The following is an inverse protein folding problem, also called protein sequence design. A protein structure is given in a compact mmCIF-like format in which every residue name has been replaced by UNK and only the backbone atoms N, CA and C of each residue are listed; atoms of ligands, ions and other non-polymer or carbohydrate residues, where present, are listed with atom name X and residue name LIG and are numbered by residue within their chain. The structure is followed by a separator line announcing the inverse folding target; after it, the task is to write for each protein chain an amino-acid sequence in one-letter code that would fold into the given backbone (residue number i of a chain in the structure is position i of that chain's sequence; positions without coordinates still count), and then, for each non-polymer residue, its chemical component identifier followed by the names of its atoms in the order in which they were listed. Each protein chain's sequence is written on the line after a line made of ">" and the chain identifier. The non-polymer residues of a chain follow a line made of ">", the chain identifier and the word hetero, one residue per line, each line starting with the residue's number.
data_IF_634405670920
#
_entry.id   IF_634405670920
#
_cell.length_a   1.000
_cell.length_b   1.000
_cell.length_c   1.000
_cell.angle_alpha   90.00
_cell.angle_beta   90.00
_cell.angle_gamma   90.00
#
_symmetry.space_group_name_H-M   'P 1'
#
loop_
_entity.id
_entity.type
_entity.pdbx_description
1 polymer ?
#
# COMPACT_ATOMS: atom_id res chain seq x y z
N UNK A 1 -43.93 -58.64 -0.51
CA UNK A 1 -44.05 -57.83 -1.76
C UNK A 1 -44.35 -56.29 -1.06
N UNK A 2 -43.19 -55.45 -0.95
CA UNK A 2 -43.70 -54.16 -1.17
C UNK A 2 -42.26 -53.15 -0.49
N UNK A 3 -41.59 -52.57 -1.60
CA UNK A 3 -41.25 -51.34 -1.48
C UNK A 3 -40.47 -50.83 -2.70
N UNK A 4 -41.44 -49.47 -2.61
CA UNK A 4 -41.16 -48.24 -3.19
C UNK A 4 -41.50 -47.28 -2.61
N UNK A 5 -41.11 -46.57 -2.19
CA UNK A 5 -41.33 -44.77 -1.53
C UNK A 5 -39.81 -43.90 -2.28
N UNK A 6 -40.65 -43.39 -2.84
CA UNK A 6 -40.14 -41.89 -3.64
C UNK A 6 -39.63 -40.96 -3.12
N UNK A 7 -38.39 -40.85 -3.50
CA UNK A 7 -37.51 -39.56 -3.12
C UNK A 7 -37.32 -38.58 -4.46
N UNK A 8 -38.56 -37.65 -4.15
CA UNK A 8 -37.56 -36.03 -4.54
C UNK A 8 -38.17 -35.23 -3.61
N UNK A 9 -37.66 -33.69 -4.19
CA UNK A 9 -38.45 -32.63 -3.73
C UNK A 9 -38.54 -31.75 -2.17
N UNK A 10 -37.45 -31.61 -1.08
CA UNK A 10 -37.67 -30.68 -0.56
C UNK A 10 -36.62 -29.04 -1.44
N UNK A 11 -37.40 -28.64 -2.04
CA UNK A 11 -36.63 -27.04 -2.06
C UNK A 11 -37.30 -26.28 -1.27
N UNK A 12 -35.96 -26.12 -1.00
CA UNK A 12 -35.94 -24.99 0.54
C UNK A 12 -36.59 -23.32 -0.29
N UNK A 13 -37.86 -23.28 -0.08
CA UNK A 13 -38.03 -21.28 -0.54
C UNK A 13 -37.37 -21.00 0.80
N UNK A 14 -37.05 -20.39 0.67
CA UNK A 14 -36.49 -19.16 1.83
C UNK A 14 -36.89 -18.24 1.48
N UNK A 15 -38.21 -17.64 2.33
CA UNK A 15 -38.97 -16.10 2.11
C UNK A 15 -38.09 -15.20 2.40
N UNK A 16 -38.57 -14.28 1.56
CA UNK A 16 -37.50 -13.35 1.41
C UNK A 16 -38.43 -12.55 2.48
N UNK A 17 -37.38 -11.54 3.03
CA UNK A 17 -37.73 -10.92 4.35
C UNK A 17 -38.52 -9.61 4.11
N UNK A 18 -39.53 -9.26 4.65
CA UNK A 18 -40.25 -7.84 4.28
C UNK A 18 -39.32 -6.95 4.07
N UNK A 19 -38.98 -6.44 3.00
CA UNK A 19 -38.21 -5.13 2.91
C UNK A 19 -37.68 -5.25 1.86
N UNK A 20 -36.82 -6.12 1.49
CA UNK A 20 -35.70 -5.89 0.51
C UNK A 20 -36.27 -6.42 -1.12
N UNK A 21 -36.05 -5.66 -2.10
CA UNK A 21 -36.30 -6.05 -3.73
C UNK A 21 -35.81 -7.17 -3.75
N UNK A 22 -35.93 -7.45 -4.81
CA UNK A 22 -35.31 -8.69 -5.53
C UNK A 22 -33.95 -7.95 -6.20
N UNK A 23 -33.81 -7.20 -6.34
CA UNK A 23 -32.67 -6.22 -6.91
C UNK A 23 -31.67 -6.06 -5.81
N UNK A 24 -32.04 -5.79 -4.84
CA UNK A 24 -31.35 -5.90 -3.56
C UNK A 24 -30.27 -7.05 -3.30
N UNK A 25 -31.29 -8.51 -2.67
CA UNK A 25 -30.99 -9.70 -2.58
C UNK A 25 -30.03 -9.75 -3.65
N UNK A 26 -29.80 -9.82 -5.27
CA UNK A 26 -29.11 -9.97 -6.16
C UNK A 26 -27.52 -8.40 -5.74
N UNK A 27 -27.95 -7.32 -5.94
CA UNK A 27 -26.58 -7.16 -4.81
C UNK A 27 -26.22 -7.53 -3.82
N UNK A 28 -26.34 -8.08 -3.38
CA UNK A 28 -25.87 -8.68 -1.71
C UNK A 28 -25.11 -9.63 -2.04
N UNK A 29 -25.99 -10.56 -2.86
CA UNK A 29 -25.52 -12.05 -3.59
C UNK A 29 -24.22 -11.52 -3.93
N UNK A 30 -24.01 -11.04 -5.25
CA UNK A 30 -22.69 -10.21 -6.04
C UNK A 30 -21.78 -9.80 -5.12
N UNK A 31 -21.70 -9.06 -4.49
CA UNK A 31 -21.20 -8.36 -3.12
C UNK A 31 -20.51 -9.60 -2.63
N UNK A 32 -21.04 -10.85 -1.76
CA UNK A 32 -20.59 -11.81 -1.60
C UNK A 32 -19.82 -12.67 -2.42
N UNK A 33 -20.06 -12.56 -3.88
CA UNK A 33 -19.19 -13.73 -4.70
C UNK A 33 -18.01 -13.09 -4.94
N UNK A 34 -17.50 -11.39 -5.01
CA UNK A 34 -16.52 -10.47 -5.21
C UNK A 34 -15.78 -11.10 -3.95
N UNK A 35 -16.72 -11.01 -2.93
CA UNK A 35 -15.63 -10.94 -1.56
C UNK A 35 -15.13 -12.11 -1.38
N UNK A 36 -15.66 -13.48 -1.57
CA UNK A 36 -15.42 -14.80 -1.95
C UNK A 36 -13.80 -14.74 -3.22
N UNK A 37 -14.61 -14.43 -4.07
CA UNK A 37 -13.76 -14.52 -5.47
C UNK A 37 -11.97 -13.64 -5.01
N UNK A 38 -12.31 -12.57 -4.67
CA UNK A 38 -11.22 -11.71 -3.85
C UNK A 38 -10.12 -13.24 -2.82
N UNK A 39 -10.85 -13.28 -1.68
CA UNK A 39 -10.29 -13.79 -0.61
C UNK A 39 -9.66 -14.98 -1.42
N UNK A 40 -10.09 -16.06 -2.14
CA UNK A 40 -9.65 -17.57 -2.93
C UNK A 40 -8.23 -16.91 -3.94
N UNK A 41 -8.48 -15.69 -4.38
CA UNK A 41 -6.90 -15.14 -5.29
C UNK A 41 -6.00 -14.97 -4.47
N UNK A 42 -6.35 -13.96 -3.43
CA UNK A 42 -5.76 -13.50 -2.28
C UNK A 42 -4.91 -15.14 -1.68
N UNK A 43 -5.26 -15.95 -1.30
CA UNK A 43 -5.09 -17.49 -0.60
C UNK A 43 -4.70 -18.34 -1.69
N UNK A 44 -4.19 -17.88 -2.97
CA UNK A 44 -3.55 -19.06 -4.48
C UNK A 44 -2.23 -18.19 -4.24
N UNK A 45 -2.23 -17.08 -4.42
CA UNK A 45 -1.00 -15.64 -4.78
C UNK A 45 -0.27 -16.10 -3.04
N UNK A 46 -0.73 -16.31 -1.94
CA UNK A 46 -0.06 -16.98 -0.47
C UNK A 46 1.21 -18.31 -0.24
N UNK A 47 -0.07 -19.17 -1.58
CA UNK A 47 0.53 -20.46 -1.84
C UNK A 47 1.66 -20.56 -2.31
N UNK A 48 1.67 -19.89 -3.25
CA UNK A 48 2.76 -20.27 -4.74
C UNK A 48 4.20 -19.16 -3.84
N UNK A 49 3.86 -18.29 -3.16
CA UNK A 49 4.92 -17.13 -1.97
C UNK A 49 5.56 -18.62 -1.34
N UNK A 50 4.91 -19.04 -0.20
CA UNK A 50 5.42 -19.77 0.41
C UNK A 50 6.46 -21.17 -0.17
N UNK A 51 6.14 -21.90 -0.99
CA UNK A 51 6.85 -22.61 -1.86
C UNK A 51 7.80 -21.58 -2.07
N UNK A 52 8.34 -20.60 -2.32
CA UNK A 52 9.90 -19.89 -2.52
C UNK A 52 10.39 -19.62 -1.34
N UNK A 53 10.00 -19.15 -0.42
CA UNK A 53 10.78 -18.90 0.85
C UNK A 53 10.48 -19.22 1.83
N UNK A 54 10.90 -21.18 1.75
CA UNK A 54 11.22 -22.04 2.57
C UNK A 54 12.32 -21.84 3.32
N UNK A 55 13.70 -21.43 2.40
CA UNK A 55 14.76 -21.70 2.52
C UNK A 55 15.34 -20.82 3.35
N UNK A 56 14.48 -19.38 3.19
CA UNK A 56 15.16 -17.97 3.83
C UNK A 56 14.90 -17.86 5.32
N UNK A 57 13.25 -18.22 6.17
CA UNK A 57 13.12 -17.88 7.60
C UNK A 57 13.70 -18.95 8.27
N UNK A 58 14.30 -19.59 8.25
CA UNK A 58 15.44 -20.24 9.14
C UNK A 58 16.71 -19.65 9.98
N UNK A 59 16.67 -18.16 10.20
CA UNK A 59 17.48 -17.22 11.03
C UNK A 59 17.01 -16.13 11.44
N UNK A 60 15.36 -15.84 12.02
CA UNK A 60 15.09 -14.40 12.93
C UNK A 60 14.40 -14.79 14.04
N UNK A 61 15.44 -14.65 14.87
CA UNK A 61 14.79 -14.31 16.59
C UNK A 61 13.40 -14.80 16.91
N UNK A 62 13.12 -15.57 17.72
CA UNK A 62 12.38 -16.61 18.36
C UNK A 62 11.60 -16.02 19.51
N UNK A 63 11.85 -14.52 19.61
CA UNK A 63 10.95 -13.75 20.81
C UNK A 63 10.46 -12.31 21.04
N UNK A 64 9.82 -12.40 19.59
CA UNK A 64 8.47 -12.04 19.58
C UNK A 64 7.11 -13.10 18.72
N UNK A 65 6.48 -12.79 19.63
CA UNK A 65 5.18 -14.35 19.78
C UNK A 65 3.99 -13.52 18.32
N UNK A 66 4.16 -13.96 17.30
CA UNK A 66 3.45 -13.60 16.31
C UNK A 66 1.89 -13.61 16.62
N UNK A 67 1.38 -12.28 16.19
CA UNK A 67 -0.02 -12.69 16.63
C UNK A 67 -0.75 -13.02 15.53
N UNK A 68 -1.04 -14.16 15.69
CA UNK A 68 -1.41 -14.86 13.96
C UNK A 68 -2.74 -14.45 14.16
N UNK A 69 -3.99 -14.39 15.22
CA UNK A 69 -4.80 -14.15 15.35
C UNK A 69 -5.52 -12.77 14.73
N UNK A 70 -4.63 -11.84 14.75
CA UNK A 70 -4.74 -10.50 14.35
C UNK A 70 -4.48 -10.17 12.58
N UNK A 71 -5.26 -8.95 12.73
CA UNK A 71 -4.57 -8.20 11.28
C UNK A 71 -5.04 -6.73 11.19
N UNK A 72 -4.35 -6.23 10.55
CA UNK A 72 -4.37 -5.04 9.57
C UNK A 72 -5.11 -4.92 8.52
N UNK A 73 -6.41 -3.96 8.08
CA UNK A 73 -6.84 -4.25 6.77
C UNK A 73 -6.78 -2.75 6.56
N UNK A 74 -5.73 -2.43 4.92
CA UNK A 74 -5.83 -1.15 4.57
C UNK A 74 -6.51 -0.77 2.88
N UNK A 75 -7.63 -0.34 2.99
CA UNK A 75 -7.91 0.48 1.80
C UNK A 75 -6.60 1.38 1.41
N UNK A 76 -6.70 1.17 -0.52
CA UNK A 76 -5.78 2.00 -1.12
C UNK A 76 -5.71 3.50 -1.48
N UNK A 77 -6.90 3.39 -2.36
CA UNK A 77 -6.94 5.02 -3.24
C UNK A 77 -7.54 5.81 -2.01
N UNK A 78 -6.38 7.28 -1.94
CA UNK A 78 -6.31 8.20 -1.01
C UNK A 78 -6.27 7.46 0.56
N UNK A 79 -6.15 6.18 0.75
CA UNK A 79 -5.88 6.17 2.28
C UNK A 79 -4.46 5.38 2.24
N UNK A 80 -4.01 4.59 1.48
CA UNK A 80 -2.25 4.03 1.33
C UNK A 80 -1.70 4.95 0.47
N UNK A 81 -2.80 4.89 -0.61
CA UNK A 81 -1.99 5.93 -1.82
C UNK A 81 -2.75 7.02 -1.69
N UNK A 82 -2.02 7.89 -2.41
CA UNK A 82 -2.59 9.37 -3.20
C UNK A 82 -3.22 9.33 -4.55
N UNK A 83 -4.06 9.47 -4.41
CA UNK A 83 -5.22 9.36 -5.63
C UNK A 83 -5.77 8.13 -5.96
N UNK A 84 -5.97 7.87 -7.12
CA UNK A 84 -6.90 6.25 -7.29
C UNK A 84 -5.69 5.74 -7.76
N UNK A 85 -5.41 4.08 -7.40
CA UNK A 85 -4.04 3.73 -8.31
C UNK A 85 -4.34 2.93 -9.72
N UNK A 86 -5.68 2.87 -9.58
CA UNK A 86 -6.20 2.64 -10.88
C UNK A 86 -6.25 4.18 -12.16
N UNK A 87 -6.01 4.89 -11.79
CA UNK A 87 -5.73 6.43 -12.57
C UNK A 87 -4.24 6.34 -12.83
N UNK A 88 -3.32 6.11 -11.68
CA UNK A 88 -2.00 6.18 -12.47
C UNK A 88 -1.52 4.85 -12.88
N UNK A 89 -2.02 3.58 -13.12
CA UNK A 89 -2.06 2.68 -14.01
C UNK A 89 -2.46 2.77 -15.49
N UNK A 90 -4.04 3.82 -15.87
CA UNK A 90 -4.14 3.68 -17.27
C UNK A 90 -3.39 4.91 -17.26
N UNK A 91 -2.72 5.90 -16.55
CA UNK A 91 -2.04 6.85 -17.60
C UNK A 91 -0.62 5.99 -17.63
N UNK A 92 0.18 5.26 -17.25
CA UNK A 92 1.39 4.20 -17.21
C UNK A 92 1.10 3.51 -18.38
N UNK A 93 0.00 2.79 -18.67
CA UNK A 93 -0.49 2.66 -19.98
C UNK A 93 -0.06 3.00 -21.11
N UNK A 94 -1.36 4.41 -21.00
CA UNK A 94 -1.61 6.00 -21.96
C UNK A 94 0.01 6.00 -22.50
N UNK A 95 1.02 6.27 -21.23
CA UNK A 95 2.26 6.85 -21.73
C UNK A 95 2.78 6.10 -22.25
N UNK A 96 2.94 4.27 -22.46
CA UNK A 96 3.54 3.01 -23.35
C UNK A 96 2.60 3.44 -24.70
N UNK A 97 1.67 3.97 -24.78
CA UNK A 97 0.66 3.55 -26.07
C UNK A 97 0.15 2.45 -26.05
N UNK A 98 -0.22 1.65 -24.96
CA UNK A 98 -0.81 0.77 -24.96
C UNK A 98 -1.77 -0.06 -25.81
N UNK A 99 -2.72 1.50 -25.50
CA UNK A 99 -3.75 0.83 -26.42
C UNK A 99 -3.70 1.68 -27.86
N UNK A 100 -4.06 0.73 -28.75
CA UNK A 100 -3.94 1.64 -30.74
C UNK A 100 -5.91 2.46 -30.70
N UNK A 101 -5.23 3.18 -31.72
CA UNK A 101 -6.21 3.80 -31.65
C UNK A 101 -7.69 3.16 -32.21
N UNK A 102 -7.18 1.87 -32.89
CA UNK A 102 -8.42 0.90 -33.26
C UNK A 102 -8.76 0.31 -32.23
N UNK A 103 -7.87 0.11 -30.87
CA UNK A 103 -8.61 -1.00 -29.57
C UNK A 103 -9.74 0.28 -29.33
N UNK A 104 -9.34 1.55 -29.03
CA UNK A 104 -10.35 2.69 -28.68
C UNK A 104 -11.22 2.43 -29.60
N UNK A 105 -11.49 2.34 -30.58
CA UNK A 105 -12.61 2.35 -31.64
C UNK A 105 -13.60 1.02 -31.15
N UNK A 106 -12.26 0.03 -31.08
CA UNK A 106 -13.46 -1.47 -30.73
C UNK A 106 -14.22 -1.21 -29.17
N UNK A 107 -13.42 -0.52 -28.52
CA UNK A 107 -14.35 -0.42 -26.98
C UNK A 107 -15.11 0.16 -27.18
N UNK A 108 -15.51 1.76 -28.14
CA UNK A 108 -16.30 2.51 -28.21
C UNK A 108 -17.55 1.64 -29.40
N UNK A 109 -17.67 1.08 -30.13
CA UNK A 109 -17.91 0.07 -31.00
C UNK A 109 -18.91 -0.60 -30.03
N UNK A 110 -18.02 -1.77 -29.07
CA UNK A 110 -18.58 -2.33 -28.07
C UNK A 110 -19.66 -1.78 -27.15
N UNK A 111 -19.09 -0.52 -26.96
CA UNK A 111 -20.16 0.23 -25.85
C UNK A 111 -21.26 0.85 -27.00
N UNK A 112 -21.25 1.33 -27.68
CA UNK A 112 -22.33 1.72 -28.62
C UNK A 112 -23.34 0.37 -29.08
N UNK A 113 -23.04 -0.88 -29.21
CA UNK A 113 -23.83 -1.80 -29.53
C UNK A 113 -24.18 -2.15 -28.56
N UNK A 114 -23.64 -2.08 -27.60
CA UNK A 114 -24.39 -2.53 -26.25
C UNK A 114 -25.88 -1.56 -25.88
N UNK A 115 -25.72 -0.11 -26.02
CA UNK A 115 -26.26 1.13 -25.59
C UNK A 115 -27.55 0.90 -26.74
N UNK A 116 -27.16 0.21 -27.99
CA UNK A 116 -28.32 0.24 -29.28
C UNK A 116 -29.23 -1.10 -28.81
N UNK A 117 -28.56 -1.82 -29.02
CA UNK A 117 -28.88 -3.28 -28.49
C UNK A 117 -29.92 -3.85 -27.07
N UNK A 118 -29.83 -2.99 -26.48
CA UNK A 118 -30.29 -3.13 -25.24
C UNK A 118 -31.70 -1.61 -25.18
N UNK A 119 -32.81 -2.34 -25.98
CA UNK A 119 -34.29 -1.67 -25.83
C UNK A 119 -34.93 -2.59 -25.00
N UNK A 120 -35.48 -2.50 -23.99
CA UNK A 120 -36.36 -3.00 -22.80
C UNK A 120 -35.52 -4.87 -22.09
N UNK A 121 -34.90 -4.23 -20.66
CA UNK A 121 -35.25 -5.02 -19.76
C UNK A 121 -34.21 -4.55 -18.36
N UNK A 122 -34.54 -4.93 -17.09
CA UNK A 122 -34.40 -4.62 -15.89
C UNK A 122 -32.86 -4.17 -15.64
N UNK A 123 -31.70 -4.99 -16.61
CA UNK A 123 -30.79 -5.56 -16.02
C UNK A 123 -29.50 -4.04 -16.32
N UNK A 124 -29.45 -3.19 -15.91
CA UNK A 124 -28.83 -1.97 -16.15
C UNK A 124 -27.51 -2.18 -14.90
N UNK A 125 -27.88 -2.89 -14.05
CA UNK A 125 -26.49 -3.29 -13.49
C UNK A 125 -25.41 -4.08 -14.26
N UNK A 126 -25.88 -5.40 -15.10
CA UNK A 126 -24.93 -6.46 -15.47
C UNK A 126 -24.73 -5.36 -16.60
N UNK A 127 -24.99 -4.56 -17.28
CA UNK A 127 -24.57 -3.68 -17.98
C UNK A 127 -23.31 -2.41 -17.52
N UNK A 128 -23.51 -2.51 -16.41
CA UNK A 128 -22.29 -1.30 -15.83
C UNK A 128 -21.48 -2.28 -15.67
N UNK A 129 -21.02 -3.82 -15.49
CA UNK A 129 -20.26 -4.21 -14.68
C UNK A 129 -19.61 -4.56 -15.99
N UNK A 130 -19.98 -5.28 -17.37
CA UNK A 130 -19.48 -5.84 -18.27
C UNK A 130 -18.36 -4.36 -18.93
N UNK A 131 -19.01 -3.02 -18.40
CA UNK A 131 -18.48 -1.78 -19.01
C UNK A 131 -17.20 -1.31 -18.17
N UNK A 132 -16.85 -1.35 -16.73
CA UNK A 132 -16.02 -1.80 -16.09
C UNK A 132 -14.74 -2.22 -17.05
N UNK A 133 -14.58 -3.10 -17.22
CA UNK A 133 -13.48 -4.40 -17.83
C UNK A 133 -13.31 -4.55 -19.50
N UNK A 134 -13.87 -3.43 -19.75
CA UNK A 134 -13.91 -4.08 -21.17
C UNK A 134 -12.52 -3.67 -21.83
N UNK A 135 -11.75 -2.43 -21.53
CA UNK A 135 -10.57 -2.34 -21.36
C UNK A 135 -9.32 -2.94 -21.60
N UNK A 136 -9.76 -4.11 -20.53
CA UNK A 136 -8.67 -5.45 -20.41
C UNK A 136 -9.06 -6.61 -21.05
N UNK A 137 -10.15 -6.84 -21.96
CA UNK A 137 -11.07 -7.95 -22.33
C UNK A 137 -10.00 -8.20 -23.61
N UNK A 138 -9.44 -9.78 -23.70
CA UNK A 138 -8.65 -10.30 -24.80
C UNK A 138 -6.98 -9.60 -24.41
N UNK A 139 -6.30 -9.41 -23.51
CA UNK A 139 -5.21 -8.69 -22.98
C UNK A 139 -4.90 -10.19 -22.20
N UNK A 140 -3.61 -10.17 -22.07
CA UNK A 140 -3.11 -11.20 -21.04
C UNK A 140 -2.78 -10.42 -20.05
N UNK A 141 -3.32 -11.64 -19.05
CA UNK A 141 -3.39 -11.36 -17.52
C UNK A 141 -1.63 -11.19 -17.29
N UNK A 142 -0.92 -11.86 -17.31
CA UNK A 142 0.50 -11.78 -17.47
C UNK A 142 1.31 -10.12 -17.73
N UNK A 143 1.01 -9.68 -19.34
CA UNK A 143 1.34 -8.94 -19.72
C UNK A 143 0.85 -7.49 -18.58
N UNK A 144 -0.37 -7.49 -18.01
CA UNK A 144 -0.94 -6.59 -17.83
C UNK A 144 0.08 -6.46 -16.37
N UNK A 145 -0.04 -7.61 -15.22
CA UNK A 145 0.93 -8.06 -14.07
C UNK A 145 2.49 -7.13 -14.40
N UNK A 146 3.07 -7.83 -15.51
CA UNK A 146 4.54 -7.14 -16.02
C UNK A 146 4.68 -5.71 -15.78
N UNK A 147 3.79 -5.00 -16.62
CA UNK A 147 3.25 -3.05 -16.87
C UNK A 147 2.80 -2.84 -16.04
N UNK A 148 2.34 -3.80 -14.86
CA UNK A 148 2.07 -3.25 -13.59
C UNK A 148 3.16 -2.76 -12.43
N UNK A 149 4.25 -4.31 -12.77
CA UNK A 149 5.29 -3.81 -11.91
C UNK A 149 6.11 -2.50 -12.03
N UNK A 150 6.62 -2.05 -13.51
CA UNK A 150 6.95 -1.36 -13.95
C UNK A 150 6.38 0.09 -13.82
N UNK A 151 4.68 0.61 -13.84
CA UNK A 151 3.95 1.78 -13.57
C UNK A 151 4.11 1.73 -12.01
N UNK A 152 4.26 0.60 -10.92
CA UNK A 152 4.30 0.81 -9.85
C UNK A 152 5.57 1.69 -9.82
N UNK A 153 6.91 1.14 -9.91
CA UNK A 153 8.27 1.86 -9.67
C UNK A 153 8.10 2.73 -10.43
N UNK A 154 8.00 3.42 -11.25
CA UNK A 154 7.59 4.83 -12.47
C UNK A 154 6.55 5.64 -11.30
N UNK A 155 5.63 5.54 -10.93
CA UNK A 155 4.31 6.62 -11.15
C UNK A 155 3.90 6.03 -9.51
N UNK A 156 3.52 5.40 -9.19
CA UNK A 156 3.14 5.16 -7.72
C UNK A 156 3.80 4.82 -6.75
N UNK A 157 5.31 4.58 -6.51
CA UNK A 157 5.85 4.18 -5.22
C UNK A 157 5.64 5.90 -4.72
N UNK A 158 6.24 7.23 -5.34
CA UNK A 158 6.21 8.11 -4.69
C UNK A 158 4.92 8.69 -4.21
N UNK A 159 4.13 7.89 -4.72
CA UNK A 159 2.45 8.14 -4.09
C UNK A 159 1.78 7.90 -2.99
N UNK A 160 2.79 6.55 -2.13
CA UNK A 160 2.65 6.20 -0.91
C UNK A 160 2.24 7.35 0.16
N UNK A 161 1.39 7.29 0.94
CA UNK A 161 1.60 8.02 2.15
C UNK A 161 2.53 7.37 3.13
N UNK A 162 3.78 8.38 3.53
CA UNK A 162 4.78 7.87 4.56
C UNK A 162 3.89 7.51 5.65
N UNK A 163 2.81 8.55 6.23
CA UNK A 163 2.10 8.19 7.40
C UNK A 163 1.43 6.80 7.82
N UNK A 164 0.48 6.84 6.50
CA UNK A 164 0.07 5.28 6.18
C UNK A 164 0.54 3.90 6.20
N UNK A 165 2.08 4.16 5.50
CA UNK A 165 3.25 2.90 5.13
C UNK A 165 3.42 3.21 6.83
N UNK A 166 3.79 3.81 7.98
CA UNK A 166 4.03 3.66 9.08
C UNK A 166 3.15 2.99 10.05
N UNK A 167 1.96 3.20 9.38
CA UNK A 167 0.87 2.43 10.24
C UNK A 167 0.98 0.98 9.63
N UNK A 168 0.98 0.57 8.65
CA UNK A 168 1.07 -0.15 8.63
C UNK A 168 2.54 -1.57 8.61
N UNK A 169 3.46 -0.85 8.94
CA UNK A 169 4.77 -1.07 9.99
C UNK A 169 4.65 -1.09 11.37
N UNK A 170 3.62 -0.47 12.00
CA UNK A 170 3.67 -0.89 13.24
C UNK A 170 3.12 -2.41 13.60
N UNK A 171 1.98 -2.06 12.61
CA UNK A 171 0.89 -3.90 12.81
C UNK A 171 2.34 -4.99 12.51
N UNK A 172 2.90 -4.92 11.08
CA UNK A 172 4.02 -5.82 11.00
C UNK A 172 4.89 -5.91 11.88
N UNK A 173 5.76 -4.84 12.61
CA UNK A 173 6.59 -4.99 14.12
C UNK A 173 5.87 -5.21 15.43
N UNK A 174 4.36 -5.58 15.51
CA UNK A 174 3.54 -6.11 16.06
C UNK A 174 3.20 -7.56 15.66
N UNK A 175 4.04 -8.13 15.03
CA UNK A 175 3.84 -9.35 14.68
C UNK A 175 2.32 -9.87 13.50
N UNK A 176 1.81 -8.93 13.15
CA UNK A 176 0.28 -8.98 12.83
C UNK A 176 0.09 -8.88 11.23
N UNK A 177 -0.68 -9.69 10.68
CA UNK A 177 -0.67 -9.46 9.26
C UNK A 177 -1.44 -8.31 8.71
N UNK A 178 -1.05 -7.87 7.66
CA UNK A 178 -1.03 -6.55 7.32
C UNK A 178 -1.75 -6.71 5.10
N UNK A 179 -2.78 -6.92 5.04
CA UNK A 179 -3.54 -6.58 3.86
C UNK A 179 -4.14 -5.33 3.64
N UNK A 180 -3.99 -5.45 2.27
CA UNK A 180 -4.22 -4.37 1.00
C UNK A 180 -6.01 -4.93 1.11
N UNK A 181 -7.16 -3.58 0.88
CA UNK A 181 -8.60 -3.93 0.49
C UNK A 181 -8.97 -3.13 -0.40
N UNK A 182 -9.08 -3.70 -1.66
CA UNK A 182 -9.31 -2.56 -2.57
C UNK A 182 -10.14 -2.38 -3.94
N UNK A 183 -11.43 -1.70 -4.66
CA UNK A 183 -11.64 -2.02 -5.95
C UNK A 183 -11.10 -1.87 -7.38
N UNK A 184 -9.31 -1.79 -7.12
CA UNK A 184 -8.64 -1.84 -7.71
C UNK A 184 -8.67 -3.23 -8.01
N UNK A 185 -7.90 -4.19 -9.35
CA UNK A 185 -7.71 -5.56 -9.78
C UNK A 185 -6.63 -5.59 -8.87
N UNK A 186 -6.92 -7.07 -8.41
CA UNK A 186 -6.27 -7.99 -7.62
C UNK A 186 -5.02 -8.40 -7.81
N UNK A 187 -4.08 -8.53 -8.97
CA UNK A 187 -3.38 -8.32 -9.62
C UNK A 187 -2.24 -7.14 -9.32
N UNK A 188 -3.35 -5.90 -9.62
CA UNK A 188 -2.37 -4.48 -9.03
C UNK A 188 -2.30 -4.43 -7.80
N UNK A 189 -3.05 -4.73 -6.68
CA UNK A 189 -3.25 -4.52 -5.25
C UNK A 189 -1.85 -5.36 -4.69
N UNK A 190 -1.57 -6.80 -5.48
CA UNK A 190 -1.08 -7.48 -4.64
C UNK A 190 0.93 -7.05 -5.11
N UNK A 191 0.71 -6.65 -6.56
CA UNK A 191 2.26 -5.47 -6.66
C UNK A 191 2.43 -4.23 -5.37
N UNK A 192 1.35 -3.88 -5.16
CA UNK A 192 1.56 -2.99 -4.10
C UNK A 192 1.87 -3.69 -2.82
N UNK A 193 1.19 -4.32 -2.97
CA UNK A 193 1.81 -5.61 -0.98
C UNK A 193 2.99 -5.51 -1.26
N UNK A 194 3.28 -6.14 -2.19
CA UNK A 194 4.42 -7.03 -1.90
C UNK A 194 5.58 -5.95 -2.10
N UNK A 195 5.35 -4.85 -3.15
CA UNK A 195 6.72 -3.36 -3.06
C UNK A 195 6.19 -3.18 -1.52
N UNK A 196 5.64 -3.05 -0.76
CA UNK A 196 5.43 -2.45 0.45
C UNK A 196 5.79 -3.71 1.94
N UNK A 197 6.20 -4.59 1.50
CA UNK A 197 6.55 -5.62 2.31
C UNK A 197 4.79 -6.12 3.10
N UNK A 198 4.20 -5.95 2.61
CA UNK A 198 2.48 -6.48 3.36
C UNK A 198 2.24 -8.12 2.95
N UNK A 199 1.63 -8.70 4.17
CA UNK A 199 1.15 -9.63 4.12
C UNK A 199 0.07 -10.10 2.60
N UNK A 200 -0.27 -9.95 2.07
CA UNK A 200 -1.00 -9.68 0.75
C UNK A 200 -2.27 -8.41 0.37
N UNK A 201 -2.93 -8.93 -0.65
CA UNK A 201 -4.18 -7.87 -0.84
C UNK A 201 -5.60 -9.04 -1.18
N UNK A 202 -6.54 -7.91 -1.20
CA UNK A 202 -7.67 -8.18 -1.52
C UNK A 202 -8.25 -7.00 -2.53
N UNK A 203 -8.48 -7.70 -3.75
CA UNK A 203 -8.55 -6.35 -4.81
C UNK A 203 -9.99 -7.04 -6.28
N UNK A 204 -10.50 -5.91 -7.10
CA UNK A 204 -11.32 -6.73 -7.71
C UNK A 204 -11.20 -7.96 -8.72
N UNK A 205 -11.78 -9.31 -8.65
CA UNK A 205 -11.60 -10.07 -9.44
C UNK A 205 -12.35 -10.04 -10.95
N UNK A 206 -11.14 -10.03 -12.00
CA UNK A 206 -11.32 -9.89 -13.35
C UNK A 206 -11.78 -11.26 -13.85
N UNK A 207 -12.56 -11.81 -15.01
CA UNK A 207 -12.69 -13.68 -14.77
C UNK A 207 -11.48 -13.61 -16.14
N UNK A 208 -11.38 -14.45 -16.05
CA UNK A 208 -9.74 -15.02 -17.06
C UNK A 208 -9.88 -16.56 -17.31
N UNK A 209 -9.30 -16.92 -18.60
CA UNK A 209 -9.53 -18.24 -18.95
C UNK A 209 -7.88 -18.45 -19.53
N UNK A 210 -7.31 -19.33 -19.21
CA UNK A 210 -6.02 -19.59 -19.96
C UNK A 210 -5.10 -18.05 -20.56
N UNK A 211 -5.38 -17.69 -18.73
CA UNK A 211 -3.97 -16.36 -18.12
C UNK A 211 -4.74 -14.87 -19.46
N UNK A 212 -5.59 -15.33 -20.03
CA UNK A 212 -6.62 -13.75 -20.99
C UNK A 212 -7.32 -13.47 -20.44
N UNK A 213 -7.61 -12.08 -20.12
CA UNK A 213 -9.21 -11.76 -19.82
C UNK A 213 -10.53 -11.67 -20.73
N UNK A 214 -11.44 -12.36 -19.88
CA UNK A 214 -12.59 -12.11 -20.44
C UNK A 214 -13.32 -11.07 -20.83
N UNK A 215 -13.03 -9.76 -20.04
CA UNK A 215 -13.53 -8.65 -19.60
C UNK A 215 -14.93 -8.70 -18.73
N UNK A 216 -15.06 -9.98 -17.72
CA UNK A 216 -16.05 -9.82 -17.02
C UNK A 216 -15.95 -10.14 -15.62
N UNK A 217 -16.75 -9.78 -14.92
CA UNK A 217 -15.97 -9.72 -12.92
C UNK A 217 -16.69 -11.26 -13.01
N UNK A 218 -15.74 -11.59 -11.59
CA UNK A 218 -16.06 -12.52 -10.82
C UNK A 218 -17.05 -12.25 -9.73
N UNK A 219 -18.00 -12.01 -9.85
CA UNK A 219 -19.49 -10.86 -9.16
C UNK A 219 -19.45 -9.87 -9.35
N UNK A 220 -18.50 -8.75 -8.83
CA UNK A 220 -18.90 -7.30 -8.38
C UNK A 220 -17.64 -6.52 -8.15
N UNK A 221 -17.70 -5.54 -8.45
CA UNK A 221 -16.58 -4.36 -7.49
C UNK A 221 -16.17 -4.82 -6.32
N UNK A 222 -14.75 -4.72 -5.77
CA UNK A 222 -14.25 -5.41 -4.59
C UNK A 222 -14.75 -3.96 -3.91
N UNK A 223 -16.18 -3.48 -3.77
CA UNK A 223 -16.69 -1.81 -3.10
C UNK A 223 -17.51 -2.13 -1.92
N UNK A 224 -17.23 -1.49 -1.19
CA UNK A 224 -19.10 -1.17 0.13
C UNK A 224 -19.11 -2.64 0.53
N UNK A 225 -20.17 -3.14 0.67
CA UNK A 225 -20.48 -4.52 1.16
C UNK A 225 -19.26 -5.55 0.97
N UNK A 226 -19.02 -5.57 -0.33
CA UNK A 226 -18.08 -6.77 -0.88
C UNK A 226 -16.75 -6.52 -0.12
N UNK A 227 -16.15 -5.50 0.06
CA UNK A 227 -14.66 -5.46 0.76
C UNK A 227 -15.42 -6.14 2.73
N UNK A 228 -16.47 -5.73 3.10
CA UNK A 228 -16.39 -6.55 4.55
C UNK A 228 -16.73 -8.09 4.52
N UNK A 229 -17.52 -8.61 3.15
CA UNK A 229 -17.48 -9.86 2.70
C UNK A 229 -16.10 -10.17 2.52
N UNK A 230 -14.91 -9.97 1.81
CA UNK A 230 -13.96 -10.37 1.42
C UNK A 230 -12.59 -10.52 2.89
N UNK A 231 -13.51 -9.47 3.70
CA UNK A 231 -12.49 -9.09 4.96
C UNK A 231 -12.39 -10.76 5.81
N UNK A 232 -14.18 -10.94 5.92
CA UNK A 232 -14.67 -11.70 6.66
C UNK A 232 -14.44 -13.37 5.91
N UNK A 233 -14.35 -13.34 4.85
CA UNK A 233 -13.88 -15.11 3.97
C UNK A 233 -12.67 -14.60 4.10
N UNK A 234 -11.65 -14.02 3.88
CA UNK A 234 -10.12 -13.99 4.51
C UNK A 234 -9.92 -14.53 5.89
N UNK A 235 -10.89 -14.08 6.86
CA UNK A 235 -10.26 -13.89 8.14
C UNK A 235 -10.78 -15.36 8.48
N UNK A 236 -11.77 -16.38 7.69
CA UNK A 236 -12.39 -17.53 8.28
C UNK A 236 -10.89 -18.01 7.87
N UNK A 237 -10.84 -18.05 6.03
CA UNK A 237 -9.48 -19.14 5.86
C UNK A 237 -8.30 -18.76 6.68
N UNK A 238 -8.40 -17.80 7.13
CA UNK A 238 -6.97 -17.45 7.91
C UNK A 238 -6.96 -17.31 9.18
N UNK A 239 -8.25 -17.56 10.12
CA UNK A 239 -8.30 -18.10 11.42
C UNK A 239 -7.90 -16.65 12.20
N UNK A 240 -8.29 -15.70 11.95
CA UNK A 240 -8.35 -14.18 12.67
C UNK A 240 -9.50 -13.69 13.25
N UNK A 241 -9.35 -13.51 14.35
CA UNK A 241 -10.47 -12.40 15.39
C UNK A 241 -10.72 -11.82 14.80
N UNK A 242 -11.86 -11.14 14.29
CA UNK A 242 -12.05 -9.72 13.74
C UNK A 242 -12.01 -8.92 14.44
N UNK A 243 -12.50 -8.89 16.11
CA UNK A 243 -12.30 -8.13 17.03
C UNK A 243 -11.13 -7.70 17.36
N UNK A 244 -10.21 -8.17 17.28
CA UNK A 244 -8.29 -7.96 17.36
C UNK A 244 -8.24 -7.22 15.96
N UNK A 245 -8.75 -7.46 15.19
CA UNK A 245 -8.37 -6.65 13.63
C UNK A 245 -8.42 -5.40 13.42
N UNK A 246 -8.05 -4.50 12.92
CA UNK A 246 -8.07 -2.79 12.41
C UNK A 246 -8.46 -2.85 11.03
N UNK A 247 -8.96 -1.89 10.84
CA UNK A 247 -9.27 -1.21 9.51
C UNK A 247 -8.64 0.13 9.15
N UNK A 248 -8.60 0.28 8.15
CA UNK A 248 -8.26 1.24 7.62
C UNK A 248 -8.77 2.27 6.45
N UNK A 249 -9.75 3.34 6.16
CA UNK A 249 -10.01 3.80 5.35
C UNK A 249 -10.40 5.30 5.17
N UNK A 250 -10.50 6.03 4.02
CA UNK A 250 -10.64 7.43 3.78
C UNK A 250 -12.03 7.58 3.56
N UNK A 251 -13.19 6.46 2.80
CA UNK A 251 -14.45 7.09 2.08
C UNK A 251 -15.54 6.58 3.43
N UNK A 252 -16.51 6.77 3.24
CA UNK A 252 -17.44 6.59 3.76
C UNK A 252 -17.70 5.08 3.40
N UNK A 253 -17.43 4.70 2.01
CA UNK A 253 -18.02 3.61 1.19
C UNK A 253 -18.05 2.24 2.03
N UNK A 254 -16.49 3.00 2.57
CA UNK A 254 -15.80 1.73 3.52
C UNK A 254 -16.74 1.33 4.69
N UNK A 255 -17.54 2.23 4.97
CA UNK A 255 -18.46 1.61 6.60
C UNK A 255 -18.47 0.00 6.52
N UNK A 256 -18.95 -0.56 5.88
CA UNK A 256 -18.98 -2.15 5.80
C UNK A 256 -17.87 -2.78 6.88
N UNK A 257 -16.73 -2.37 6.00
CA UNK A 257 -15.63 -3.00 6.08
C UNK A 257 -15.06 -2.74 7.64
N UNK A 258 -15.13 -1.35 7.71
CA UNK A 258 -14.95 -0.62 9.36
C UNK A 258 -15.48 -1.29 10.12
N UNK A 259 -16.94 -1.11 10.20
CA UNK A 259 -17.45 -1.77 11.25
C UNK A 259 -17.78 -3.75 11.42
N UNK A 260 -17.29 -4.22 10.89
CA UNK A 260 -16.71 -5.98 11.18
C UNK A 260 -15.35 -5.79 12.07
N UNK A 261 -14.89 -5.37 11.89
CA UNK A 261 -13.12 -4.92 13.12
C UNK A 261 -13.67 -4.41 13.95
N UNK A 262 -12.34 -5.03 15.40
CA UNK A 262 -12.55 -4.09 16.53
C UNK A 262 -12.62 -2.93 16.55
N UNK A 263 -11.53 -2.46 15.72
CA UNK A 263 -10.90 -1.18 15.57
C UNK A 263 -11.02 -0.73 14.08
N UNK A 264 -11.21 0.48 14.31
CA UNK A 264 -11.59 1.30 13.08
C UNK A 264 -11.20 2.61 12.67
N UNK A 265 -10.07 2.76 11.91
CA UNK A 265 -9.41 4.31 12.07
C UNK A 265 -9.70 5.16 10.56
N UNK A 266 -10.44 5.94 10.56
CA UNK A 266 -10.63 7.11 9.78
C UNK A 266 -9.27 8.09 9.36
N UNK A 267 -8.53 7.55 7.88
CA UNK A 267 -7.67 8.31 7.18
C UNK A 267 -7.73 9.11 6.00
N UNK A 268 -7.50 10.23 5.98
CA UNK A 268 -7.67 11.35 5.51
C UNK A 268 -8.93 11.18 5.21
N UNK A 269 -10.04 11.29 5.85
CA UNK A 269 -11.25 10.95 5.31
C UNK A 269 -12.18 11.78 4.72
N UNK A 270 -12.94 11.74 4.18
CA UNK A 270 -14.03 12.72 2.96
C UNK A 270 -14.97 12.95 4.45
N UNK A 271 -16.02 13.80 3.85
CA UNK A 271 -17.35 14.66 4.69
C UNK A 271 -17.93 13.28 5.55
N UNK A 272 -18.35 12.58 4.86
CA UNK A 272 -18.88 11.18 5.42
C UNK A 272 -18.26 10.24 6.68
N UNK A 273 -17.32 9.80 6.04
CA UNK A 273 -15.96 9.07 7.35
C UNK A 273 -16.24 9.89 8.08
N UNK A 274 -15.51 11.35 7.76
CA UNK A 274 -15.10 12.25 8.86
C UNK A 274 -16.56 12.59 10.42
N UNK A 275 -17.85 12.32 9.56
CA UNK A 275 -18.79 12.59 10.07
C UNK A 275 -19.40 11.13 11.21
N UNK A 276 -19.26 10.15 11.05
CA UNK A 276 -19.35 9.16 11.44
C UNK A 276 -18.07 8.74 12.65
N UNK A 277 -17.21 8.92 11.84
CA UNK A 277 -16.06 8.72 12.56
C UNK A 277 -16.03 9.19 13.86
N UNK A 278 -16.31 10.78 14.11
CA UNK A 278 -16.64 11.65 14.92
C UNK A 278 -17.67 11.03 16.01
N UNK A 279 -18.79 10.82 15.28
CA UNK A 279 -19.94 10.44 15.98
C UNK A 279 -19.60 9.02 17.32
N UNK A 280 -18.79 7.75 15.93
CA UNK A 280 -18.58 6.87 17.04
C UNK A 280 -17.13 6.78 17.30
N UNK A 281 -16.77 7.79 18.00
CA UNK A 281 -15.00 7.84 18.51
C UNK A 281 -14.22 7.37 18.19
N UNK A 282 -14.19 6.91 16.58
CA UNK A 282 -13.07 6.51 15.39
C UNK A 282 -12.03 7.67 15.32
N UNK A 283 -11.06 6.77 15.49
CA UNK A 283 -9.57 7.61 15.72
C UNK A 283 -9.28 8.54 13.83
N UNK A 284 -9.28 9.52 13.97
CA UNK A 284 -8.95 10.42 12.41
C UNK A 284 -7.47 10.73 12.29
N UNK A 285 -6.82 9.98 11.25
CA UNK A 285 -5.53 10.54 11.36
C UNK A 285 -5.22 11.38 9.71
N UNK A 286 -5.15 12.60 9.68
CA UNK A 286 -5.19 13.53 7.99
C UNK A 286 -3.54 14.06 7.73
N UNK A 287 -3.03 12.96 6.72
CA UNK A 287 -1.95 13.06 6.51
C UNK A 287 -1.56 14.23 5.13
N UNK A 288 -2.94 14.85 4.92
CA UNK A 288 -2.45 15.52 3.76
C UNK A 288 -2.42 17.42 4.47
N UNK A 289 -2.51 17.13 5.91
CA UNK A 289 -2.30 18.61 6.63
C UNK A 289 -0.74 18.84 6.57
N UNK A 290 -0.02 18.09 6.66
CA UNK A 290 1.69 18.40 6.96
C UNK A 290 2.11 19.24 5.28
N UNK A 291 1.45 18.08 4.27
CA UNK A 291 1.91 18.74 3.00
C UNK A 291 1.30 20.57 2.80
N UNK A 292 0.05 20.63 3.09
CA UNK A 292 -0.45 22.09 2.62
C UNK A 292 0.59 22.75 3.64
N UNK A 293 0.90 22.35 4.93
CA UNK A 293 1.65 23.40 6.08
C UNK A 293 3.20 23.64 5.09
N UNK A 294 3.93 22.58 4.63
CA UNK A 294 5.42 22.81 4.10
C UNK A 294 5.15 23.46 2.64
N UNK A 295 3.87 23.36 1.95
CA UNK A 295 3.73 24.12 0.66
C UNK A 295 3.64 25.61 1.17
N UNK A 296 2.67 26.71 1.88
CA UNK A 296 2.44 27.28 2.40
C UNK A 296 3.84 27.71 3.19
N UNK A 297 4.67 27.10 3.68
CA UNK A 297 6.14 27.41 4.56
C UNK A 297 7.47 28.11 3.09
N UNK A 298 7.18 27.03 2.21
CA UNK A 298 8.42 27.27 1.17
C UNK A 298 7.73 28.24 0.20
N UNK A 299 6.94 28.31 0.05
CA UNK A 299 6.41 30.01 -1.01
C UNK A 299 6.66 31.09 -0.06
N UNK A 300 6.50 31.29 1.44
CA UNK A 300 6.59 32.24 2.18
C UNK A 300 8.14 32.80 2.43
N UNK A 301 9.07 31.36 2.65
CA UNK A 301 10.63 32.05 2.65
C UNK A 301 11.05 32.46 1.01
N UNK A 302 10.70 31.97 -0.19
CA UNK A 302 10.69 32.25 -1.36
C UNK A 302 10.65 33.88 -1.72
N UNK A 303 9.27 34.20 -0.70
CA UNK A 303 9.06 35.65 -0.80
C UNK A 303 9.41 36.09 -0.07
N UNK A 304 10.16 36.09 0.84
CA UNK A 304 11.06 36.90 1.92
C UNK A 304 12.19 37.42 1.08
N UNK A 305 12.87 36.01 0.80
CA UNK A 305 14.41 36.21 0.41
C UNK A 305 13.98 37.19 -1.22
N UNK A 306 13.01 37.21 -2.08
CA UNK A 306 12.87 37.66 -3.57
C UNK A 306 13.14 39.49 -2.88
N UNK A 307 12.21 39.43 -2.00
CA UNK A 307 12.17 41.08 -1.23
C UNK A 307 13.31 41.68 -0.24
N UNK A 308 14.00 40.61 0.11
CA UNK A 308 15.72 41.24 0.53
C UNK A 308 16.34 41.38 -0.42
N UNK A 309 16.38 40.35 -1.92
CA UNK A 309 17.12 40.80 -3.01
C UNK A 309 16.99 42.22 -3.47
N UNK A 310 15.70 42.67 -3.63
CA UNK A 310 14.97 43.73 -4.10
C UNK A 310 15.66 45.03 -3.30
N UNK A 311 15.50 44.85 -2.24
CA UNK A 311 16.36 45.63 -0.58
C UNK A 311 17.75 46.02 -1.68
N UNK A 312 18.63 45.12 -1.34
CA UNK A 312 20.23 45.08 -1.33
C UNK A 312 20.13 45.41 -2.56
N UNK A 313 19.57 44.91 -3.86
CA UNK A 313 19.82 45.92 -5.23
C UNK A 313 19.77 47.22 -5.05
N UNK A 314 18.63 47.46 -4.51
CA UNK A 314 18.34 48.63 -4.49
C UNK A 314 18.95 50.04 -3.29
N UNK A 315 19.79 49.49 -2.76
CA UNK A 315 20.51 50.27 -1.99
C UNK A 315 22.19 50.42 -2.41
N UNK A 316 22.32 49.15 -3.27
CA UNK A 316 23.72 48.69 -3.62
C UNK A 316 23.49 49.98 -5.18
N UNK A 317 22.60 50.15 -6.12
CA UNK A 317 22.31 51.45 -7.17
C UNK A 317 22.08 52.79 -6.29
N UNK A 318 21.64 53.17 -5.42
CA UNK A 318 21.99 53.86 -4.56
C UNK A 318 23.14 54.48 -4.23
N UNK A 319 24.04 53.54 -3.91
CA UNK A 319 25.50 53.97 -3.77
C UNK A 319 26.49 54.41 -4.72
N UNK A 320 26.26 53.53 -6.06
CA UNK A 320 26.70 53.75 -6.85
C UNK A 320 26.27 55.12 -7.76
N UNK A 321 25.04 55.70 -7.53
CA UNK A 321 24.82 56.71 -8.04
C UNK A 321 25.45 58.18 -6.62
N UNK A 322 25.79 58.02 -5.84
CA UNK A 322 26.64 58.72 -5.29
C UNK A 322 28.29 59.01 -5.99
N UNK A 323 28.59 57.70 -6.12
CA UNK A 323 29.98 57.80 -6.17
C UNK A 323 30.14 58.63 -7.57
N UNK A 324 29.66 58.36 -8.89
CA UNK A 324 29.33 59.32 -9.76
C UNK A 324 29.42 61.04 -9.99
N UNK A 325 29.48 61.19 -8.78
CA UNK A 325 29.05 63.19 -8.46
C UNK A 325 30.12 63.65 -7.70
N UNK A 326 31.61 62.83 -7.24
CA UNK A 326 31.98 63.40 -7.13
C UNK A 326 33.42 64.17 -7.98
N UNK A 327 33.40 65.28 -8.13
CA UNK A 327 34.59 65.59 -9.08
C UNK A 327 35.83 65.51 -9.06
N UNK A 328 36.83 65.32 -10.06
CA UNK A 328 38.03 64.35 -9.99
C UNK A 328 38.54 65.89 -9.84
N UNK A 329 39.65 66.45 -9.31
CA UNK A 329 40.97 67.11 -9.65
C UNK A 329 41.93 66.59 -9.58
N UNK A 330 43.48 66.35 -10.04
CA UNK A 330 44.37 65.32 -10.45
C UNK A 330 45.29 66.79 -9.85
N UNK A 331 46.74 65.93 -8.89
CA UNK A 331 47.52 66.63 -8.68
C UNK A 331 48.55 65.43 -8.19
N UNK A 332 49.17 65.41 -9.12
CA UNK A 332 51.02 64.86 -8.92
C UNK A 332 51.78 65.29 -7.78
N UNK A 333 52.82 64.40 -6.99
CA UNK A 333 54.13 64.24 -7.32
C UNK A 333 54.72 63.66 -6.05
N UNK A 334 55.27 62.90 -5.98
CA UNK A 334 56.56 62.11 -5.47
C UNK A 334 56.79 62.13 -4.00
N UNK A 335 57.16 61.11 -3.33
CA UNK A 335 58.27 60.75 -2.18
C UNK A 335 58.50 61.47 -1.26
N UNK A 336 58.19 60.43 -0.23
CA UNK A 336 59.54 60.80 0.64
C UNK A 336 59.55 59.45 2.07
N UNK A 337 60.31 58.68 2.42
CA UNK A 337 60.28 57.55 2.72
C UNK A 337 59.84 56.95 4.82
N UNK A 338 59.57 56.24 4.73
CA UNK A 338 59.45 55.64 6.15
C UNK A 338 58.29 54.66 6.82
N UNK A 339 58.80 53.58 6.26
CA UNK A 339 58.39 52.50 7.29
C UNK A 339 56.92 52.11 7.70
N UNK A 340 56.86 50.83 6.90
CA UNK A 340 55.49 49.79 7.35
C UNK A 340 55.31 48.86 8.16
N UNK A 341 54.41 48.54 9.19
CA UNK A 341 54.37 47.82 9.51
C UNK A 341 52.59 47.36 9.69
N UNK A 342 52.15 46.65 9.22
CA UNK A 342 50.49 46.36 10.03
C UNK A 342 50.25 44.96 10.27
N UNK A 343 49.70 44.79 11.54
CA UNK A 343 49.72 43.37 12.32
C UNK A 343 48.32 43.40 12.05
N UNK A 344 48.07 42.08 11.41
CA UNK A 344 47.25 40.92 11.52
C UNK A 344 45.43 40.82 12.19
N UNK A 345 45.15 39.63 11.95
CA UNK A 345 43.28 39.45 11.67
C UNK A 345 42.59 39.55 11.17
N UNK A 346 42.01 38.39 10.28
CA UNK A 346 41.97 37.10 10.19
C UNK A 346 40.03 37.32 10.13
N UNK A 347 39.32 36.08 9.47
CA UNK A 347 39.57 35.20 9.60
C UNK A 347 38.31 34.34 8.30
N UNK A 348 38.89 33.62 7.44
CA UNK A 348 37.71 31.89 7.68
C UNK A 348 36.81 32.04 6.98
N UNK A 349 37.20 31.27 5.75
CA UNK A 349 36.54 30.29 5.14
C UNK A 349 37.18 29.41 4.56
N UNK A 350 35.73 28.36 4.73
CA UNK A 350 36.15 26.64 4.52
C UNK A 350 36.09 26.48 2.87
N UNK A 351 37.01 25.42 2.75
CA UNK A 351 36.95 24.54 1.08
C UNK A 351 37.95 23.34 1.42
N UNK A 352 37.33 22.89 0.35
CA UNK A 352 36.63 21.46 0.45
C UNK A 352 37.74 20.41 0.46
N UNK A 353 37.30 19.07 0.60
CA UNK A 353 37.61 17.53 -0.18
C UNK A 353 38.55 16.47 0.33
N UNK A 354 38.04 15.53 0.07
CA UNK A 354 39.08 14.47 0.27
C UNK A 354 39.58 13.62 1.26
N UNK A 355 38.41 12.52 1.29
CA UNK A 355 39.23 11.39 2.28
C UNK A 355 39.49 9.92 1.50
N UNK A 356 40.36 9.44 1.60
CA UNK A 356 40.39 8.07 1.20
C UNK A 356 41.69 7.16 1.40
N UNK A 357 42.12 6.40 1.73
CA UNK A 357 42.61 5.35 2.94
C UNK A 357 43.96 4.50 2.94
N UNK A 358 44.62 4.40 4.11
CA UNK A 358 45.41 3.35 3.70
C UNK A 358 45.47 3.30 5.22
N UNK A 359 46.20 2.02 5.44
CA UNK A 359 46.53 0.90 6.64
C UNK A 359 47.76 0.61 7.11
N UNK A 360 47.79 -0.31 8.12
CA UNK A 360 49.15 -1.04 8.64
C UNK A 360 49.38 -0.10 10.06
N UNK A 361 49.63 -1.13 11.62
CA UNK A 361 49.84 -2.56 11.40
C UNK A 361 50.98 -2.11 12.63
N UNK A 362 50.69 -2.95 14.01
CA UNK A 362 52.13 -3.85 14.51
C UNK A 362 51.25 -4.55 15.51
N UNK A 363 52.15 -6.04 15.37
CA UNK A 363 51.55 -6.94 16.45
C UNK A 363 52.42 -7.08 17.38
N UNK A 364 52.24 -6.97 18.74
CA UNK A 364 53.12 -8.17 19.79
C UNK A 364 52.10 -8.82 20.67
N UNK A 365 52.98 -10.19 20.82
CA UNK A 365 52.24 -11.34 21.74
C UNK A 365 52.34 -11.30 23.22
N UNK A 366 51.72 -12.33 23.56
CA UNK A 366 51.56 -13.31 24.80
C UNK A 366 52.03 -12.45 26.08
N UNK A 367 51.75 -13.45 27.83
CA UNK A 367 51.92 -14.64 27.42
C UNK A 367 50.39 -15.50 28.23
N UNK A 368 50.71 -16.87 28.03
CA UNK A 368 49.59 -17.68 28.77
C UNK A 368 50.10 -17.86 30.37
N UNK A 369 48.81 -18.58 31.04
CA UNK A 369 48.87 -19.03 31.79
C UNK A 369 47.88 -20.30 32.21
N UNK A 370 48.48 -21.29 32.33
CA UNK A 370 47.64 -22.83 32.87
C UNK A 370 47.00 -23.18 34.07
N UNK A 371 46.09 -23.58 34.45
CA UNK A 371 45.49 -24.64 35.04
C UNK A 371 44.59 -24.22 36.45
N UNK A 372 43.60 -25.05 36.79
CA UNK A 372 43.25 -26.12 37.69
C UNK A 372 42.12 -26.59 37.39
N UNK A 373 42.14 -27.86 37.78
CA UNK A 373 40.86 -28.56 37.66
C UNK A 373 39.98 -29.30 38.85
N UNK A 374 38.80 -29.22 38.68
CA UNK A 374 37.44 -29.49 39.85
C UNK A 374 36.22 -30.15 39.05
N UNK A 375 36.25 -31.41 38.72
CA UNK A 375 35.13 -32.54 39.28
C UNK A 375 33.63 -31.72 38.71
N UNK A 376 32.93 -32.47 38.05
CA UNK A 376 31.24 -32.28 38.07
C UNK A 376 30.73 -32.74 39.58
N UNK A 377 29.16 -32.98 38.85
CA UNK A 377 28.59 -35.19 38.89
C UNK A 377 27.85 -34.97 37.48
N UNK A 378 27.40 -36.36 37.32
CA UNK A 378 26.57 -36.82 36.22
C UNK A 378 25.22 -36.74 36.44
N UNK A 379 24.74 -37.08 34.81
CA UNK A 379 23.62 -37.09 34.38
C UNK A 379 22.16 -36.96 34.68
N UNK A 380 21.23 -36.62 33.78
CA UNK A 380 20.07 -37.48 33.54
C UNK A 380 19.48 -36.87 32.46
N UNK A 381 19.37 -37.83 31.07
CA UNK A 381 18.82 -37.12 29.69
C UNK A 381 17.27 -37.96 29.69
N UNK A 382 16.45 -36.90 29.01
CA UNK A 382 14.67 -37.59 29.15
C UNK A 382 14.45 -38.89 28.45
N UNK A 383 13.62 -39.26 29.18
CA UNK A 383 13.08 -40.87 29.17
C UNK A 383 12.05 -40.71 27.87
N UNK A 384 11.96 -42.20 26.54
CA UNK A 384 11.71 -42.17 26.00
C UNK A 384 10.22 -42.45 26.36
N UNK A 385 8.69 -41.91 25.37
CA UNK A 385 7.16 -41.89 25.47
C UNK A 385 7.26 -43.34 25.15
N UNK A 386 6.32 -43.67 25.79
CA UNK A 386 5.27 -45.47 26.18
C UNK A 386 4.54 -45.55 24.59
N UNK A 387 5.01 -46.82 24.07
CA UNK A 387 4.22 -46.82 22.95
C UNK A 387 2.61 -47.34 22.93
N UNK A 388 1.99 -47.50 21.40
CA UNK A 388 0.43 -47.28 21.95
C UNK A 388 0.46 -49.01 21.79
N UNK A 389 -0.93 -49.26 22.44
CA UNK A 389 -1.72 -50.64 22.66
C UNK A 389 -2.32 -50.48 21.04
N UNK A 390 -2.53 -51.42 20.55
CA UNK A 390 -3.35 -52.01 19.39
C UNK A 390 -5.09 -52.52 19.99
N UNK A 391 -6.16 -52.31 19.25
CA UNK A 391 -7.57 -53.28 20.08
C UNK A 391 -6.97 -54.89 19.55
N UNK A 392 -7.69 -55.51 20.92
CA UNK A 392 -7.56 -57.14 20.77
C UNK A 392 -9.08 -57.54 20.08
N UNK A 393 -8.88 -57.85 18.80
CA UNK A 393 -10.31 -58.33 18.98
C UNK A 393 -11.06 -59.55 19.61
N UNK A 394 -12.04 -59.47 20.16
CA UNK A 394 -12.65 -60.12 20.80
C UNK A 394 -14.54 -60.16 20.23
N UNK A 395 -15.05 -61.27 19.24
CA UNK A 395 -16.49 -61.47 19.03
C UNK A 395 -16.77 -60.51 17.97
#
# INVERSE_FOLDING_TARGET
>A
MSRERDVTDNADHRALLPGESASDAERERLAALAGQASALAAATTGAETVGAGQDVVRAADEDQATDLTAAAFFDVDNTMMMGASIFHFARGLAARKYFSTSDLAGFAWRQLKFRIGGRENPDSVRASREQALSFVAGRSVAELVSLGEEIYDELMADRIWAGTRALAQTHLDAGRRVWLVTATPVELAEIIARRLGLTGALGTVAESRDGIYTGRLVGDLLHGKAKAHAVRALAAQEGLDLRRCTAYSDSVNDLPMLSVVGTAVAVNPDAGLREVARRRGWEIRDFRTGRKAARIGVHSVLGASALAGVIAAGLAYRRRDREDRAPAERGRLRALGGRWVPAAWGSAAWGPDAWGPEARGTDTRGPDTRGTNTRGPHALGPAPAPAAQAPRSTR
#
